data_IF_580892854099
#
_entry.id   IF_580892854099
#
_cell.length_a   1.000
_cell.length_b   1.000
_cell.length_c   1.000
_cell.angle_alpha   90.00
_cell.angle_beta   90.00
_cell.angle_gamma   90.00
#
_symmetry.space_group_name_H-M   'P 1'
#
loop_
_entity.id
_entity.type
_entity.pdbx_description
1 polymer ?
#
# COMPACT_ATOMS: atom_id res chain seq x y z
N UNK A 1 -1.38 0.21 -28.35
CA UNK A 1 -0.82 -1.03 -27.10
C UNK A 1 -1.32 -0.11 -25.67
N UNK A 2 -2.75 -0.68 -25.01
CA UNK A 2 -3.42 -0.25 -24.03
C UNK A 2 -2.76 -0.60 -22.99
N UNK A 3 -2.46 0.94 -22.09
CA UNK A 3 -2.02 1.12 -20.92
C UNK A 3 -2.22 -0.21 -20.15
N UNK A 4 -1.63 -1.05 -19.68
CA UNK A 4 -1.63 -1.79 -18.57
C UNK A 4 -1.75 -0.86 -17.12
N UNK A 5 -2.85 -1.58 -16.12
CA UNK A 5 -2.76 -0.68 -15.68
C UNK A 5 -2.06 -0.95 -14.24
N UNK A 6 -0.81 0.24 -13.68
CA UNK A 6 0.03 0.20 -12.87
C UNK A 6 -0.43 0.23 -11.53
N UNK A 7 -0.26 -0.31 -10.65
CA UNK A 7 -0.69 0.03 -8.91
C UNK A 7 0.78 -0.01 -8.42
N UNK A 8 0.73 0.92 -7.41
CA UNK A 8 2.23 1.17 -6.79
C UNK A 8 1.44 1.24 -5.14
N UNK A 9 2.55 0.08 -4.73
CA UNK A 9 2.04 -0.31 -3.12
C UNK A 9 3.08 -0.02 -2.53
N UNK A 10 3.56 1.57 -1.97
CA UNK A 10 5.03 2.05 -1.10
C UNK A 10 4.93 1.20 -0.21
N UNK A 11 5.84 0.53 -0.21
CA UNK A 11 6.55 0.41 1.70
C UNK A 11 7.66 1.61 2.83
N UNK A 12 7.38 1.38 3.74
CA UNK A 12 8.46 2.41 4.34
C UNK A 12 7.67 3.70 4.78
N UNK A 13 8.41 4.88 5.14
CA UNK A 13 7.80 6.07 5.66
C UNK A 13 6.27 6.44 4.80
N UNK A 14 5.17 6.43 5.63
CA UNK A 14 4.36 6.52 4.99
C UNK A 14 4.18 7.69 4.37
N UNK A 15 4.61 8.88 5.03
CA UNK A 15 4.67 10.46 4.75
C UNK A 15 5.58 10.64 3.32
N UNK A 16 6.41 10.33 3.01
CA UNK A 16 7.37 10.27 2.49
C UNK A 16 6.73 9.23 0.84
N UNK A 17 6.03 8.48 1.07
CA UNK A 17 5.62 7.22 0.08
C UNK A 17 4.32 8.24 -0.03
N UNK A 18 3.43 8.89 0.66
CA UNK A 18 2.41 9.48 0.59
C UNK A 18 2.34 11.01 -0.58
N UNK A 19 3.64 11.59 0.00
CA UNK A 19 4.58 12.76 -1.01
C UNK A 19 4.64 12.10 -2.25
N UNK A 20 5.67 11.57 -2.30
CA UNK A 20 6.07 10.33 -3.45
C UNK A 20 5.09 10.76 -4.51
N UNK A 21 5.57 11.84 -6.03
CA UNK A 21 4.90 11.70 -7.27
C UNK A 21 3.91 11.12 -7.97
N UNK A 22 3.78 9.97 -7.14
CA UNK A 22 3.12 8.26 -8.33
C UNK A 22 3.39 8.58 -9.41
N UNK A 23 2.11 9.68 -9.72
CA UNK A 23 2.82 9.74 -11.58
C UNK A 23 3.55 10.04 -12.42
N UNK A 24 4.70 10.45 -11.49
CA UNK A 24 5.71 10.90 -12.47
C UNK A 24 6.55 10.00 -12.28
N UNK A 25 6.49 8.75 -11.25
CA UNK A 25 7.33 7.45 -11.19
C UNK A 25 6.79 6.54 -12.08
N UNK A 26 5.36 6.54 -11.96
CA UNK A 26 4.93 5.54 -12.68
C UNK A 26 4.93 5.83 -14.73
N UNK A 27 4.98 7.13 -14.70
CA UNK A 27 5.39 7.55 -16.76
C UNK A 27 6.79 7.49 -16.42
N UNK A 28 8.06 7.38 -16.20
CA UNK A 28 9.23 6.97 -15.95
C UNK A 28 9.45 5.28 -16.31
N UNK A 29 9.05 4.48 -15.40
CA UNK A 29 8.57 3.78 -15.56
C UNK A 29 8.09 2.72 -16.33
N UNK A 30 6.79 3.66 -17.40
CA UNK A 30 6.78 3.47 -18.57
C UNK A 30 7.36 3.26 -19.89
N UNK A 31 8.27 4.48 -19.59
CA UNK A 31 9.58 5.02 -20.52
C UNK A 31 10.51 4.15 -20.41
N UNK A 32 10.79 2.83 -19.95
CA UNK A 32 11.82 2.38 -19.84
C UNK A 32 11.55 1.38 -21.17
N UNK A 33 12.94 0.60 -21.62
CA UNK A 33 12.82 0.02 -22.51
C UNK A 33 12.80 -1.72 -22.06
N UNK A 34 12.12 -2.31 -22.83
CA UNK A 34 11.39 -3.72 -22.67
C UNK A 34 12.78 -4.93 -22.11
N UNK A 35 13.77 -4.64 -22.92
CA UNK A 35 14.87 -5.08 -22.91
C UNK A 35 16.04 -4.61 -21.81
N UNK A 36 16.16 -4.24 -20.55
CA UNK A 36 16.79 -4.06 -19.55
C UNK A 36 16.97 -5.71 -19.42
N UNK A 37 18.54 -5.72 -19.51
CA UNK A 37 19.05 -6.96 -18.96
C UNK A 37 19.10 -6.97 -16.77
N UNK A 38 18.71 -7.87 -16.31
CA UNK A 38 18.77 -7.86 -14.96
C UNK A 38 20.61 -7.86 -14.73
N UNK A 39 20.52 -6.43 -14.18
CA UNK A 39 22.12 -5.89 -14.19
C UNK A 39 21.87 -4.64 -13.23
N UNK A 40 23.12 -5.01 -11.85
CA UNK A 40 23.32 -3.93 -11.00
C UNK A 40 23.70 -2.17 -11.96
N UNK A 41 22.73 -1.79 -12.79
CA UNK A 41 23.44 -0.49 -13.13
C UNK A 41 23.63 0.26 -12.18
N UNK A 42 24.92 1.15 -12.49
CA UNK A 42 25.53 1.91 -11.29
C UNK A 42 24.35 3.31 -10.62
N UNK A 43 24.69 3.08 -9.10
CA UNK A 43 23.38 3.89 -8.82
C UNK A 43 23.81 5.38 -8.88
N UNK A 44 25.12 5.64 -8.88
CA UNK A 44 25.85 6.98 -8.87
C UNK A 44 25.20 7.93 -10.01
N UNK A 45 25.31 7.51 -11.38
CA UNK A 45 25.10 8.16 -12.78
C UNK A 45 23.55 8.64 -12.23
N UNK A 46 22.48 7.87 -12.07
CA UNK A 46 21.06 8.04 -11.82
C UNK A 46 20.55 8.63 -11.34
N UNK A 47 21.02 8.53 -9.79
CA UNK A 47 20.68 9.32 -8.87
C UNK A 47 21.09 10.60 -8.92
N UNK A 48 22.44 11.04 -9.58
CA UNK A 48 23.03 12.39 -9.83
C UNK A 48 22.01 13.23 -11.12
N UNK A 49 21.54 12.33 -11.90
CA UNK A 49 20.37 12.09 -12.86
C UNK A 49 19.23 13.28 -12.14
N UNK A 50 18.86 12.04 -11.54
CA UNK A 50 17.33 12.08 -10.49
C UNK A 50 17.42 13.40 -9.65
N UNK A 51 18.69 13.88 -9.26
CA UNK A 51 18.82 14.98 -8.37
C UNK A 51 19.16 16.21 -9.53
N UNK A 52 19.88 16.04 -10.14
CA UNK A 52 19.58 16.93 -11.42
C UNK A 52 18.04 17.46 -12.00
N UNK A 53 17.03 16.78 -12.22
CA UNK A 53 15.99 16.69 -12.50
C UNK A 53 14.89 17.70 -12.16
N UNK A 54 14.94 17.39 -10.21
CA UNK A 54 14.30 17.56 -9.21
C UNK A 54 15.22 18.28 -7.84
N UNK A 55 15.19 19.70 -8.30
CA UNK A 55 15.56 20.77 -7.14
C UNK A 55 14.78 20.44 -5.88
N UNK A 56 14.96 20.11 -4.72
CA UNK A 56 14.17 19.45 -3.60
C UNK A 56 14.16 18.71 -3.39
N UNK A 57 14.26 16.98 -4.29
CA UNK A 57 13.90 15.82 -3.94
C UNK A 57 15.11 15.60 -2.84
N UNK A 58 14.50 16.10 -1.71
CA UNK A 58 16.00 15.65 -0.63
C UNK A 58 15.43 13.79 -0.43
N UNK A 59 16.61 12.84 -0.84
CA UNK A 59 16.54 11.10 -0.40
C UNK A 59 15.87 11.08 0.79
N UNK A 60 14.71 10.53 0.64
CA UNK A 60 13.69 10.45 2.54
C UNK A 60 14.64 9.43 3.06
N UNK A 61 15.10 10.25 4.02
CA UNK A 61 15.24 9.09 5.10
C UNK A 61 14.63 7.91 5.65
N UNK A 62 14.96 6.74 4.85
CA UNK A 62 13.54 5.58 4.80
C UNK A 62 14.12 5.24 6.61
N UNK A 63 12.64 5.90 7.64
CA UNK A 63 12.49 4.89 8.96
C UNK A 63 11.33 4.00 8.37
N UNK A 64 11.51 2.86 9.00
CA UNK A 64 10.97 1.60 9.10
C UNK A 64 9.48 1.86 9.26
N UNK A 65 8.04 1.66 8.63
CA UNK A 65 6.67 1.20 8.76
C UNK A 65 6.42 -0.24 8.77
N UNK A 66 5.86 -0.24 9.63
CA UNK A 66 5.59 -2.01 9.29
C UNK A 66 4.62 -2.84 8.23
N UNK A 67 4.44 -1.98 6.94
CA UNK A 67 3.65 -2.55 5.74
C UNK A 67 3.99 -3.79 5.25
N UNK A 68 3.80 -4.72 5.57
CA UNK A 68 4.40 -5.60 4.57
C UNK A 68 3.26 -5.78 3.06
N UNK A 69 4.06 -5.61 2.26
CA UNK A 69 3.62 -5.86 0.95
C UNK A 69 4.11 -6.69 -0.18
N UNK A 70 3.23 -7.67 -0.61
CA UNK A 70 3.26 -8.53 -1.80
C UNK A 70 2.98 -8.45 -2.73
N UNK A 71 3.51 -9.08 -4.13
CA UNK A 71 3.26 -8.81 -5.30
C UNK A 71 3.46 -9.92 -6.57
N UNK A 72 2.29 -10.29 -6.69
CA UNK A 72 2.89 -11.47 -8.20
C UNK A 72 1.83 -10.85 -9.56
N UNK A 73 2.95 -10.10 -10.15
CA UNK A 73 2.34 -9.93 -11.72
C UNK A 73 3.07 -10.30 -12.71
N UNK A 74 2.76 -10.12 -13.97
CA UNK A 74 3.89 -10.47 -15.09
C UNK A 74 4.62 -9.41 -15.58
N UNK A 75 4.47 -8.08 -15.03
CA UNK A 75 5.45 -6.79 -15.11
C UNK A 75 5.45 -6.53 -13.65
N UNK A 76 6.38 -6.77 -12.38
CA UNK A 76 6.39 -6.00 -11.09
C UNK A 76 7.71 -5.69 -11.38
N UNK A 77 7.82 -4.58 -10.79
CA UNK A 77 9.08 -3.90 -10.12
C UNK A 77 9.45 -3.68 -8.64
N UNK A 78 10.27 -3.95 -8.39
CA UNK A 78 10.92 -3.40 -7.07
C UNK A 78 11.45 -2.30 -7.36
N UNK A 79 11.23 -1.06 -6.71
CA UNK A 79 12.07 0.37 -6.78
C UNK A 79 12.50 0.23 -5.14
N UNK A 80 13.67 0.24 -4.73
CA UNK A 80 14.38 0.67 -3.16
C UNK A 80 14.30 2.53 -3.38
N UNK A 81 14.49 2.48 -1.96
CA UNK A 81 14.61 4.21 -1.86
C UNK A 81 15.90 4.56 -2.41
N UNK A 82 17.17 4.29 -2.53
CA UNK A 82 18.23 4.63 -2.91
C UNK A 82 18.10 4.47 -4.75
N UNK A 83 16.80 4.05 -5.75
CA UNK A 83 16.71 4.55 -6.78
C UNK A 83 17.25 3.11 -7.74
N UNK A 84 17.44 2.33 -6.72
CA UNK A 84 17.52 0.67 -7.71
C UNK A 84 16.48 -0.25 -7.90
N UNK A 85 16.67 -0.67 -9.03
CA UNK A 85 15.28 -1.59 -9.51
C UNK A 85 15.67 -2.60 -9.95
N UNK A 86 14.10 -3.55 -9.67
CA UNK A 86 14.97 -5.17 -10.59
C UNK A 86 13.42 -5.21 -10.61
N UNK A 87 13.07 -6.26 -11.90
CA UNK A 87 11.84 -6.85 -12.14
C UNK A 87 12.08 -8.40 -12.20
N UNK A 88 11.19 -8.43 -11.26
CA UNK A 88 10.97 -9.89 -10.94
C UNK A 88 10.09 -10.32 -10.93
N UNK A 89 9.49 -12.34 -11.09
CA UNK A 89 8.14 -12.87 -11.10
C UNK A 89 7.00 -12.28 -9.99
N UNK A 90 7.94 -12.22 -8.54
CA UNK A 90 7.53 -11.99 -7.53
C UNK A 90 8.18 -10.93 -6.58
N UNK A 91 7.60 -10.49 -5.62
CA UNK A 91 8.45 -9.34 -4.54
C UNK A 91 7.93 -9.35 -3.75
N UNK A 92 8.60 -9.42 -2.17
CA UNK A 92 7.69 -8.79 -0.77
C UNK A 92 8.72 -7.93 -0.66
N UNK A 93 8.27 -6.47 0.51
CA UNK A 93 8.92 -5.84 0.70
C UNK A 93 8.18 -5.06 2.30
N UNK A 94 9.11 -4.78 2.95
CA UNK A 94 8.47 -4.18 4.10
C UNK A 94 8.95 -4.41 5.61
N UNK A 95 8.49 -4.81 6.46
CA UNK A 95 9.38 -5.26 7.45
C UNK A 95 9.05 -7.08 7.74
N UNK A 96 8.20 -7.39 7.18
CA UNK A 96 7.48 -8.93 7.20
C UNK A 96 8.17 -9.58 6.01
N UNK A 97 8.86 -8.89 5.03
CA UNK A 97 9.36 -9.10 3.82
C UNK A 97 9.68 -10.45 3.81
N UNK A 98 10.57 -11.05 5.04
CA UNK A 98 11.49 -12.05 4.64
C UNK A 98 10.87 -13.27 5.44
N UNK A 99 9.19 -13.49 6.20
CA UNK A 99 7.99 -14.28 6.37
C UNK A 99 7.21 -14.36 4.78
N UNK A 100 7.31 -13.39 4.07
CA UNK A 100 6.22 -13.39 2.92
C UNK A 100 7.15 -14.05 1.60
N UNK A 101 8.50 -13.42 1.95
CA UNK A 101 9.19 -14.08 0.70
C UNK A 101 9.52 -15.47 0.65
N UNK A 102 9.69 -16.19 1.72
CA UNK A 102 9.83 -17.57 2.26
C UNK A 102 9.07 -18.74 1.79
N UNK A 103 7.27 -17.89 1.67
CA UNK A 103 6.42 -18.90 1.08
C UNK A 103 5.93 -19.12 -0.22
N UNK A 104 6.69 -17.10 -0.57
CA UNK A 104 6.62 -17.40 -1.88
C UNK A 104 8.44 -17.91 -2.39
N UNK A 105 8.74 -18.32 -2.45
CA UNK A 105 10.08 -18.93 -2.53
C UNK A 105 9.65 -20.56 -2.58
N UNK A 106 8.84 -21.07 -2.14
CA UNK A 106 8.36 -22.47 -1.86
C UNK A 106 7.17 -22.89 -2.62
N UNK A 107 6.32 -21.90 -2.92
CA UNK A 107 5.03 -22.25 -3.68
C UNK A 107 5.00 -21.75 -5.08
N UNK A 108 5.53 -20.78 -5.13
CA UNK A 108 4.90 -19.70 -6.50
C UNK A 108 5.52 -20.69 -7.61
N UNK A 109 4.86 -20.66 -8.89
CA UNK A 109 4.92 -21.38 -10.34
C UNK A 109 4.64 -20.51 -11.15
N UNK A 110 5.39 -20.61 -12.18
CA UNK A 110 5.25 -19.67 -13.61
C UNK A 110 3.35 -20.08 -13.95
N UNK A 111 2.77 -18.39 -14.21
CA UNK A 111 1.56 -18.81 -15.03
C UNK A 111 0.60 -19.74 -13.93
N UNK A 112 0.27 -18.89 -12.98
CA UNK A 112 -0.60 -19.67 -12.00
C UNK A 112 -2.20 -19.01 -12.54
N UNK A 113 -3.22 -19.76 -12.12
CA UNK A 113 -4.40 -19.28 -12.15
C UNK A 113 -4.98 -18.26 -11.23
N UNK A 114 -5.65 -17.18 -11.22
CA UNK A 114 -5.60 -16.06 -10.57
C UNK A 114 -6.36 -16.37 -8.85
N UNK A 115 -7.37 -17.25 -8.80
CA UNK A 115 -7.90 -18.15 -7.52
C UNK A 115 -6.43 -18.55 -7.06
N UNK A 116 -5.63 -19.70 -7.28
CA UNK A 116 -4.45 -20.28 -6.96
C UNK A 116 -3.24 -18.67 -6.67
N UNK A 117 -2.98 -17.78 -7.11
CA UNK A 117 -2.09 -16.53 -6.72
C UNK A 117 -2.71 -15.94 -6.12
N UNK A 118 -4.48 -15.60 -5.73
CA UNK A 118 -5.16 -14.97 -4.43
C UNK A 118 -4.59 -16.03 -3.46
N UNK A 119 -4.65 -17.28 -3.22
CA UNK A 119 -4.26 -17.61 -2.51
C UNK A 119 -2.89 -18.15 -1.70
N UNK A 120 -2.23 -17.97 -2.73
CA UNK A 120 -0.69 -17.99 -2.21
C UNK A 120 -0.25 -15.96 -1.79
N UNK A 121 -0.91 -15.14 -1.99
CA UNK A 121 -0.60 -14.27 -1.63
C UNK A 121 -1.47 -13.96 0.11
N UNK A 122 -2.81 -14.45 -0.08
CA UNK A 122 -3.03 -14.34 1.65
C UNK A 122 -1.90 -15.28 2.12
N UNK A 123 -1.03 -16.31 1.97
CA UNK A 123 -0.82 -17.02 2.73
C UNK A 123 0.81 -16.36 2.96
N UNK A 124 1.12 -15.88 2.01
CA UNK A 124 2.35 -14.69 1.73
C UNK A 124 2.57 -13.94 3.23
N UNK A 125 1.12 -13.16 2.79
CA UNK A 125 1.09 -11.92 3.71
C UNK A 125 0.59 -12.55 5.13
N UNK A 126 0.09 -13.37 5.43
CA UNK A 126 -0.34 -13.90 6.58
C UNK A 126 0.48 -14.29 7.20
N UNK A 127 1.66 -15.08 6.71
CA UNK A 127 3.15 -15.52 7.41
C UNK A 127 4.12 -14.41 7.63
N UNK A 128 3.94 -13.07 7.31
CA UNK A 128 3.91 -11.63 7.49
C UNK A 128 3.79 -11.09 8.39
N UNK A 129 2.34 -11.07 8.76
CA UNK A 129 1.45 -10.95 9.68
C UNK A 129 1.82 -10.97 11.29
N UNK A 130 1.91 -12.79 10.56
CA UNK A 130 2.00 -13.79 12.10
C UNK A 130 3.58 -13.85 12.29
N UNK A 131 4.65 -13.43 11.30
CA UNK A 131 5.84 -13.73 12.06
C UNK A 131 6.39 -12.23 12.25
N UNK A 132 6.00 -11.24 11.66
CA UNK A 132 6.44 -9.65 11.89
C UNK A 132 5.66 -8.74 13.10
N UNK A 133 5.92 -8.49 14.51
CA UNK A 133 5.43 -7.30 14.83
C UNK A 133 5.27 -6.19 14.23
N UNK A 134 5.95 -5.49 13.40
CA UNK A 134 5.90 -4.57 12.66
C UNK A 134 4.27 -4.70 11.78
N UNK A 135 3.86 -5.87 10.92
CA UNK A 135 3.15 -6.41 10.37
C UNK A 135 1.97 -6.78 11.15
N UNK A 136 0.75 -6.69 10.62
CA UNK A 136 -0.68 -6.67 11.27
C UNK A 136 -1.74 -6.63 10.49
N UNK A 137 -3.29 -6.57 11.34
CA UNK A 137 -4.29 -6.12 10.42
C UNK A 137 -4.91 -7.13 9.64
N UNK A 138 -5.54 -7.04 8.32
CA UNK A 138 -5.96 -7.12 7.50
C UNK A 138 -5.46 -7.67 6.28
N UNK A 139 -5.14 -8.36 5.24
CA UNK A 139 -4.77 -9.12 3.88
C UNK A 139 -5.62 -8.34 2.87
N UNK A 140 -5.26 -7.03 2.30
CA UNK A 140 -5.99 -6.20 1.26
C UNK A 140 -5.18 -6.80 -0.14
N UNK A 141 -5.90 -6.72 -1.22
CA UNK A 141 -5.75 -7.76 -2.51
C UNK A 141 -5.60 -6.58 -3.67
N UNK A 142 -4.75 -5.99 -4.84
CA UNK A 142 -5.22 -5.70 -5.93
C UNK A 142 -5.20 -6.64 -7.10
N UNK A 143 -6.33 -7.28 -7.83
CA UNK A 143 -5.88 -7.87 -9.10
C UNK A 143 -5.91 -7.06 -10.17
N UNK A 144 -5.30 -7.29 -11.08
CA UNK A 144 -4.42 -6.44 -12.22
C UNK A 144 -4.66 -7.21 -13.11
N UNK A 145 -5.89 -7.35 -14.23
CA UNK A 145 -5.92 -7.74 -15.28
C UNK A 145 -5.58 -6.83 -16.76
N UNK A 146 -5.39 -7.21 -18.42
CA UNK A 146 -5.40 -6.49 -19.14
C UNK A 146 -6.57 -5.65 -19.12
N UNK A 147 -7.88 -5.53 -19.15
CA UNK A 147 -8.54 -4.80 -18.67
C UNK A 147 -9.22 -4.29 -17.64
N UNK A 148 -9.16 -4.37 -16.24
CA UNK A 148 -9.76 -4.31 -15.23
C UNK A 148 -8.67 -4.08 -13.98
N UNK A 149 -8.46 -2.89 -12.79
CA UNK A 149 -7.64 -3.06 -11.66
C UNK A 149 -9.01 -3.09 -10.73
N UNK A 150 -9.08 -4.68 -10.25
CA UNK A 150 -10.07 -4.63 -8.53
C UNK A 150 -9.77 -4.76 -7.79
N UNK A 151 -9.59 -3.79 -6.61
CA UNK A 151 -9.33 -3.31 -5.38
C UNK A 151 -9.92 -4.52 -4.00
N UNK A 152 -9.61 -5.25 -3.56
CA UNK A 152 -10.18 -6.35 -2.63
C UNK A 152 -9.54 -5.82 -1.55
N UNK A 153 -10.51 -5.50 -1.19
CA UNK A 153 -10.21 -4.72 0.73
C UNK A 153 -10.53 -5.93 1.51
N UNK A 154 -9.82 -6.32 2.78
CA UNK A 154 -10.56 -7.45 3.57
C UNK A 154 -10.47 -8.46 2.84
N UNK A 155 -9.33 -9.03 1.93
CA UNK A 155 -9.83 -10.31 1.15
C UNK A 155 -9.56 -11.56 2.29
N UNK A 156 -8.74 -11.12 3.53
CA UNK A 156 -8.52 -12.34 4.75
C UNK A 156 -8.47 -11.30 6.08
N UNK A 157 -8.64 -12.32 7.17
CA UNK A 157 -8.40 -11.44 8.41
C UNK A 157 -7.91 -12.07 9.17
N UNK A 158 -6.50 -12.66 9.26
CA UNK A 158 -5.96 -14.02 10.22
C UNK A 158 -6.41 -13.64 11.77
N UNK A 159 -6.60 -12.11 11.94
CA UNK A 159 -6.80 -11.72 13.21
C UNK A 159 -8.20 -11.60 13.74
N UNK A 160 -8.95 -12.08 14.47
CA UNK A 160 -10.37 -11.86 14.75
C UNK A 160 -10.62 -11.10 15.57
N UNK A 161 -11.10 -9.80 15.44
CA UNK A 161 -11.21 -8.32 16.44
C UNK A 161 -11.83 -8.81 18.17
N UNK A 162 -10.97 -8.45 18.81
CA UNK A 162 -11.33 -8.87 20.08
C UNK A 162 -12.72 -8.32 20.73
N UNK A 163 -13.37 -8.80 21.43
CA UNK A 163 -14.67 -8.27 21.85
C UNK A 163 -14.30 -7.40 23.16
N UNK A 164 -14.75 -6.55 23.53
CA UNK A 164 -14.10 -6.09 24.60
C UNK A 164 -15.42 -6.50 25.77
N UNK A 165 -14.31 -7.39 26.81
CA UNK A 165 -15.69 -7.58 28.19
C UNK A 165 -16.14 -7.10 28.70
N UNK A 166 -15.72 -5.87 28.60
CA UNK A 166 -16.09 -4.47 29.57
C UNK A 166 -16.46 -2.99 28.90
N UNK A 167 -17.64 -2.61 28.65
CA UNK A 167 -18.12 -1.07 28.24
C UNK A 167 -17.74 -0.15 29.28
N UNK A 168 -16.78 0.71 29.19
CA UNK A 168 -16.09 2.16 29.89
C UNK A 168 -17.22 3.57 29.56
N UNK A 169 -18.85 3.25 30.06
CA UNK A 169 -18.98 4.74 30.26
C UNK A 169 -19.13 5.10 31.04
N UNK A 170 -18.46 6.40 31.19
CA UNK A 170 -18.39 7.42 32.65
C UNK A 170 -19.76 8.44 32.17
N UNK A 171 -20.38 8.54 33.36
CA UNK A 171 -21.66 9.61 33.39
C UNK A 171 -20.99 10.95 33.47
N UNK A 172 -22.14 11.62 32.37
CA UNK A 172 -21.69 13.66 32.33
C UNK A 172 -21.39 13.59 33.32
N UNK A 173 -20.24 14.83 33.48
CA UNK A 173 -19.69 15.50 34.60
C UNK A 173 -18.69 14.62 35.25
N UNK A 174 -18.57 13.43 35.13
CA UNK A 174 -17.41 12.85 35.46
C UNK A 174 -15.67 13.25 35.40
N UNK A 175 -15.75 13.90 34.66
CA UNK A 175 -14.75 15.16 34.28
C UNK A 175 -14.87 16.21 34.44
N UNK A 176 -13.68 16.85 35.40
CA UNK A 176 -13.64 18.20 35.83
C UNK A 176 -13.07 19.42 34.76
N UNK A 177 -14.51 20.25 34.48
CA UNK A 177 -13.79 21.21 33.62
C UNK A 177 -13.51 22.65 33.78
N UNK A 178 -12.26 22.98 33.43
CA UNK A 178 -11.18 24.05 34.26
C UNK A 178 -12.30 25.66 33.52
N UNK A 179 -12.96 25.50 31.97
CA UNK A 179 -13.38 26.49 31.05
C UNK A 179 -13.98 26.32 30.37
N UNK A 180 -14.99 26.40 30.12
CA UNK A 180 -15.76 25.94 28.83
C UNK A 180 -16.24 27.62 28.08
N UNK A 181 -16.16 27.14 26.56
CA UNK A 181 -16.55 28.40 25.58
C UNK A 181 -17.60 27.89 24.82
N UNK A 182 -18.96 27.92 24.35
CA UNK A 182 -19.25 28.02 23.60
C UNK A 182 -19.47 29.23 22.49
N UNK A 183 -19.57 28.51 21.19
CA UNK A 183 -19.70 29.68 19.84
C UNK A 183 -21.26 28.91 19.10
N UNK A 184 -22.44 29.50 19.56
CA UNK A 184 -23.11 29.15 19.07
C UNK A 184 -22.91 29.47 17.20
N UNK A 185 -23.47 28.64 16.34
CA UNK A 185 -23.45 28.62 15.06
C UNK A 185 -24.60 29.59 14.70
N UNK A 186 -24.99 30.64 13.99
CA UNK A 186 -25.75 31.49 13.23
C UNK A 186 -25.66 30.67 12.29
N UNK A 187 -26.62 29.44 11.62
CA UNK A 187 -27.03 28.74 11.06
C UNK A 187 -27.97 29.66 9.89
N UNK A 188 -27.81 30.46 8.78
CA UNK A 188 -29.18 30.92 8.22
C UNK A 188 -29.52 29.44 7.32
N UNK A 189 -30.76 29.08 7.43
CA UNK A 189 -30.97 27.97 6.46
C UNK A 189 -31.43 28.54 5.10
N UNK A 190 -30.85 28.55 4.27
CA UNK A 190 -30.92 29.08 3.09
C UNK A 190 -31.34 28.45 1.53
N UNK A 191 -31.52 26.78 1.84
CA UNK A 191 -32.27 25.92 1.14
C UNK A 191 -32.07 24.87 1.95
N UNK A 192 -33.31 23.87 1.39
CA UNK A 192 -33.69 22.76 2.35
C UNK A 192 -34.86 21.98 0.80
N UNK A 193 -33.32 20.64 0.53
CA UNK A 193 -33.62 19.85 -0.46
C UNK A 193 -34.06 18.90 -0.06
N UNK A 194 -35.42 18.24 0.07
CA UNK A 194 -35.61 17.00 0.70
C UNK A 194 -35.55 15.90 -1.00
N UNK A 195 -34.50 15.61 -1.02
CA UNK A 195 -35.00 14.24 -1.66
C UNK A 195 -35.48 13.00 -1.03
N UNK A 196 -36.52 12.34 -1.58
CA UNK A 196 -37.21 11.03 -1.56
C UNK A 196 -36.59 10.47 -2.29
N UNK A 197 -36.31 9.44 -1.77
CA UNK A 197 -35.41 8.24 -2.45
C UNK A 197 -36.95 6.87 -2.38
N UNK A 198 -37.27 7.10 -3.62
CA UNK A 198 -38.08 5.84 -4.11
C UNK A 198 -37.53 4.78 -3.65
N UNK A 199 -38.03 3.63 -2.65
CA UNK A 199 -37.68 2.34 -2.65
C UNK A 199 -38.49 1.23 -3.41
N UNK A 200 -38.12 0.99 -4.35
CA UNK A 200 -38.53 -0.80 -5.12
C UNK A 200 -37.42 -2.06 -4.25
#
# INVERSE_FOLDING_TARGET
>A
VDPTPLTLCPPGDAEDSARTPKGLLLRKLRELPEELKPGFLPSVSRNAALERSLPGLRVPHARKTGTTIAGLVFRLYSVHPHGSYSRLPFTALGSGQDAALAVLEDRFQPNMTLEAAQELLVEAITAGILGDLGSGGSVDACVITGTSAKLLRTLSSPTEPIERSRQYHFAPGTTAVLSETVMPLTLELLEETVQAMDVE
#
